data_IF_588265975619
#
_entry.id   IF_588265975619
#
_cell.length_a   1.000
_cell.length_b   1.000
_cell.length_c   1.000
_cell.angle_alpha   90.00
_cell.angle_beta   90.00
_cell.angle_gamma   90.00
#
_symmetry.space_group_name_H-M   'P 1'
#
loop_
_entity.id
_entity.type
_entity.pdbx_description
1 polymer ?
#
# COMPACT_ATOMS: atom_id res chain seq x y z
N UNK A 1 10.21 3.84 6.70
CA UNK A 1 8.90 4.07 6.45
C UNK A 1 7.82 3.14 5.46
N UNK A 2 6.92 3.39 5.10
CA UNK A 2 5.78 2.36 4.43
C UNK A 2 6.45 1.17 3.85
N UNK A 3 7.41 0.42 3.05
CA UNK A 3 8.20 -0.08 2.18
C UNK A 3 8.28 -1.22 3.48
N UNK A 4 9.37 -0.17 4.55
CA UNK A 4 9.89 -1.63 5.83
C UNK A 4 8.73 -2.05 6.46
N UNK A 5 7.45 -1.15 6.33
CA UNK A 5 6.24 -1.65 7.51
C UNK A 5 5.43 -2.86 6.26
N UNK A 6 5.57 -2.70 4.98
CA UNK A 6 5.01 -3.44 4.76
C UNK A 6 6.30 -4.83 4.32
N UNK A 7 7.48 -4.56 4.11
CA UNK A 7 8.48 -5.60 4.73
C UNK A 7 8.09 -6.37 5.81
N UNK A 8 7.81 -5.91 6.80
CA UNK A 8 7.68 -6.50 8.24
C UNK A 8 6.56 -7.00 8.56
N UNK A 9 5.78 -6.69 7.26
CA UNK A 9 4.22 -7.43 7.51
C UNK A 9 4.40 -9.16 6.77
N UNK A 10 5.24 -8.34 5.38
CA UNK A 10 5.44 -9.77 4.99
C UNK A 10 6.58 -10.65 5.15
N UNK A 11 7.44 -10.88 5.67
CA UNK A 11 8.64 -11.22 6.77
C UNK A 11 7.49 -12.14 8.07
N UNK A 12 6.60 -11.57 8.65
CA UNK A 12 6.00 -11.61 9.57
C UNK A 12 5.11 -13.32 8.87
N UNK A 13 4.25 -12.26 7.89
CA UNK A 13 3.47 -13.86 6.99
C UNK A 13 4.52 -15.32 6.57
N UNK A 14 5.68 -14.83 6.36
CA UNK A 14 6.52 -15.63 6.01
C UNK A 14 6.90 -17.03 7.25
N UNK A 15 7.17 -16.39 7.95
CA UNK A 15 7.91 -16.77 9.33
C UNK A 15 6.83 -16.89 10.62
N UNK A 16 6.04 -16.62 10.40
CA UNK A 16 4.92 -16.68 11.57
C UNK A 16 4.52 -18.19 12.05
N UNK A 17 3.79 -18.24 13.34
CA UNK A 17 3.95 -19.90 14.01
C UNK A 17 3.10 -20.39 13.54
N UNK A 18 1.73 -19.08 12.86
CA UNK A 18 0.51 -19.80 12.63
C UNK A 18 0.43 -20.04 10.70
N UNK A 19 1.41 -19.75 10.37
CA UNK A 19 1.68 -19.78 8.70
C UNK A 19 2.55 -21.37 8.40
N UNK A 20 2.14 -22.46 7.73
CA UNK A 20 2.56 -23.07 7.71
C UNK A 20 3.72 -22.86 5.80
N UNK A 21 3.05 -22.43 5.24
CA UNK A 21 3.31 -21.62 3.80
C UNK A 21 3.60 -20.69 2.80
N UNK A 22 4.18 -20.17 2.89
CA UNK A 22 3.50 -18.73 1.72
C UNK A 22 4.29 -18.99 0.30
N UNK A 23 3.03 -18.94 -0.49
CA UNK A 23 3.39 -19.08 -1.93
C UNK A 23 2.91 -18.24 -2.83
N UNK A 24 4.16 -17.19 -3.55
CA UNK A 24 3.64 -16.11 -4.25
C UNK A 24 3.08 -16.52 -5.36
N UNK A 25 2.39 -16.15 -5.74
CA UNK A 25 1.74 -15.96 -7.57
C UNK A 25 2.58 -15.37 -8.22
N UNK A 26 3.39 -16.21 -9.14
CA UNK A 26 4.63 -15.72 -10.20
C UNK A 26 3.96 -14.89 -11.48
N UNK A 27 2.98 -14.84 -11.19
CA UNK A 27 2.40 -14.62 -12.83
C UNK A 27 2.00 -12.74 -11.93
N UNK A 28 2.12 -12.48 -10.72
CA UNK A 28 1.80 -11.16 -10.54
C UNK A 28 2.87 -9.90 -10.82
N UNK A 29 2.57 -8.74 -11.37
CA UNK A 29 3.75 -7.82 -11.25
C UNK A 29 4.30 -8.07 -10.11
N UNK A 30 4.13 -7.77 -9.18
CA UNK A 30 4.63 -7.59 -7.85
C UNK A 30 5.39 -8.80 -7.13
N UNK A 31 5.63 -9.89 -8.06
CA UNK A 31 5.86 -11.19 -7.01
C UNK A 31 7.57 -11.05 -6.81
N UNK A 32 8.64 -10.42 -7.74
CA UNK A 32 10.01 -10.26 -7.37
C UNK A 32 9.73 -8.93 -6.33
N UNK A 33 9.20 -8.06 -6.65
CA UNK A 33 9.10 -7.16 -5.23
C UNK A 33 9.06 -7.69 -4.10
N UNK A 34 7.58 -8.08 -4.00
CA UNK A 34 7.48 -8.86 -2.90
C UNK A 34 8.09 -10.33 -2.05
N UNK A 35 9.09 -10.88 -2.59
CA UNK A 35 10.17 -11.74 -2.45
C UNK A 35 11.23 -10.31 -1.30
N UNK A 36 11.92 -9.76 -2.24
CA UNK A 36 12.89 -8.50 -1.81
C UNK A 36 12.31 -8.31 -0.11
N UNK A 37 11.00 -7.75 -0.17
CA UNK A 37 10.26 -6.97 0.89
C UNK A 37 10.45 -8.61 2.17
N UNK A 38 10.36 -9.15 1.84
CA UNK A 38 10.41 -10.66 3.04
C UNK A 38 11.22 -10.68 2.90
N UNK A 39 12.02 -10.69 2.04
CA UNK A 39 13.93 -10.74 2.50
C UNK A 39 14.57 -9.85 3.59
N UNK A 40 13.60 -8.51 3.79
CA UNK A 40 14.32 -7.31 4.06
C UNK A 40 14.55 -7.35 5.77
N UNK A 41 13.83 -7.94 6.57
CA UNK A 41 13.67 -8.95 7.80
C UNK A 41 14.57 -10.09 7.96
N UNK A 42 15.32 -10.59 7.00
CA UNK A 42 15.51 -12.44 6.98
C UNK A 42 17.53 -11.98 7.53
N UNK A 43 17.88 -12.33 8.66
CA UNK A 43 18.82 -12.00 9.17
C UNK A 43 19.84 -12.49 8.08
N UNK A 44 20.05 -13.48 7.49
CA UNK A 44 20.60 -14.57 6.58
C UNK A 44 20.64 -13.85 5.17
N UNK A 45 19.75 -12.88 4.68
CA UNK A 45 20.19 -12.07 3.59
C UNK A 45 20.67 -11.10 3.66
N UNK A 46 21.20 -11.00 2.63
CA UNK A 46 21.96 -9.61 2.08
C UNK A 46 20.49 -9.15 1.08
N UNK A 47 20.29 -8.30 2.29
CA UNK A 47 18.91 -7.24 1.45
C UNK A 47 19.62 -6.09 1.20
N UNK A 48 19.56 -5.29 0.58
CA UNK A 48 19.34 -3.73 0.01
C UNK A 48 17.74 -3.47 0.22
N UNK A 49 17.45 -2.16 1.01
CA UNK A 49 16.68 -1.31 0.71
C UNK A 49 16.23 -0.95 -0.75
N UNK A 50 14.18 -1.43 -1.23
CA UNK A 50 13.97 -1.03 -2.56
C UNK A 50 14.33 0.35 -3.03
N UNK A 51 14.21 1.14 -3.95
CA UNK A 51 14.00 2.66 -3.95
C UNK A 51 12.97 2.59 -3.64
N UNK A 52 12.93 4.21 -3.93
CA UNK A 52 11.17 4.77 -3.53
C UNK A 52 10.37 4.08 -4.52
N UNK A 53 9.05 4.08 -3.79
CA UNK A 53 8.08 3.73 -5.34
C UNK A 53 7.78 4.57 -6.09
N UNK A 54 7.97 4.73 -7.15
CA UNK A 54 7.69 6.24 -7.61
C UNK A 54 6.45 6.08 -8.28
N UNK A 55 5.89 7.59 -8.42
CA UNK A 55 4.30 7.52 -8.98
C UNK A 55 3.27 6.28 -9.98
N UNK A 56 4.35 6.47 -10.88
CA UNK A 56 3.62 5.36 -11.95
C UNK A 56 3.55 4.11 -11.41
N UNK A 57 4.33 3.52 -10.09
CA UNK A 57 4.34 2.22 -9.79
C UNK A 57 2.99 1.89 -8.56
N UNK A 58 2.53 0.96 -9.36
CA UNK A 58 1.64 0.81 -8.51
C UNK A 58 1.88 -1.29 -8.35
N UNK A 59 2.12 -1.35 -7.09
CA UNK A 59 2.75 -3.04 -6.91
C UNK A 59 1.87 -3.80 -6.44
N UNK A 60 1.03 -4.82 -7.11
CA UNK A 60 -0.40 -5.70 -6.89
C UNK A 60 1.11 -6.80 -6.40
N UNK A 61 0.69 -7.43 -5.23
CA UNK A 61 1.20 -8.97 -4.79
C UNK A 61 0.31 -9.53 -4.35
N UNK A 62 0.33 -10.55 -4.88
CA UNK A 62 -0.42 -11.91 -4.72
C UNK A 62 0.04 -12.97 -4.17
N UNK A 63 -0.18 -13.95 -3.38
CA UNK A 63 0.17 -14.66 -3.04
C UNK A 63 -1.28 -15.47 -1.68
N UNK A 64 -0.74 -16.76 -1.52
CA UNK A 64 -1.58 -17.64 -1.20
C UNK A 64 -0.64 -18.02 0.75
N UNK A 65 -1.33 -17.59 1.60
CA UNK A 65 -1.33 -18.30 2.89
C UNK A 65 -1.70 -19.44 3.02
N UNK A 66 -1.21 -20.33 3.67
CA UNK A 66 -1.49 -21.54 4.00
C UNK A 66 -1.35 -21.72 5.60
N UNK A 67 -2.66 -21.87 6.71
CA UNK A 67 -2.31 -22.00 7.99
C UNK A 67 -1.83 -23.36 8.46
N UNK A 68 -1.38 -23.14 9.61
CA UNK A 68 -1.31 -24.71 10.34
C UNK A 68 -2.68 -25.76 10.01
N UNK A 69 -4.07 -25.27 10.18
CA UNK A 69 -5.11 -25.94 9.60
C UNK A 69 -5.18 -26.49 8.47
N UNK A 70 -4.30 -26.18 7.16
CA UNK A 70 -4.30 -26.38 6.03
C UNK A 70 -5.35 -25.57 5.17
N UNK A 71 -5.98 -24.66 5.71
CA UNK A 71 -6.71 -23.70 4.77
C UNK A 71 -6.14 -22.71 4.53
N UNK A 72 -6.01 -22.60 3.21
CA UNK A 72 -5.07 -21.69 2.27
C UNK A 72 -6.08 -20.26 1.51
N UNK A 73 -5.23 -19.46 2.29
CA UNK A 73 -6.35 -17.46 2.05
C UNK A 73 -5.05 -17.44 0.73
N UNK A 74 -5.81 -16.74 -0.08
CA UNK A 74 -5.84 -16.08 -1.02
C UNK A 74 -5.34 -14.37 -0.28
N UNK A 75 -4.39 -13.84 -0.88
CA UNK A 75 -4.06 -12.17 -0.31
C UNK A 75 -3.75 -11.30 -1.44
N UNK A 76 -3.66 -10.37 -1.68
CA UNK A 76 -3.17 -9.09 -2.17
C UNK A 76 -2.94 -8.05 -1.55
N UNK A 77 -1.65 -7.80 -1.76
CA UNK A 77 -1.22 -6.16 -1.27
C UNK A 77 -0.91 -5.27 -2.52
N UNK A 78 -1.35 -4.03 -2.36
CA UNK A 78 -1.34 -3.51 -3.54
C UNK A 78 -0.48 -2.15 -2.40
N UNK A 79 0.95 -1.69 -2.67
CA UNK A 79 1.76 -0.93 -2.34
C UNK A 79 1.89 0.14 -3.47
N UNK A 80 0.94 1.34 -3.03
CA UNK A 80 1.12 2.75 -4.02
C UNK A 80 2.07 3.89 -3.05
N UNK A 81 2.39 4.43 -4.69
CA UNK A 81 3.25 5.68 -4.31
C UNK A 81 2.59 7.12 -3.09
N UNK A 82 3.48 7.34 -2.58
CA UNK A 82 3.05 8.28 -1.56
C UNK A 82 2.75 9.44 -2.39
N UNK A 83 3.25 9.24 -3.13
CA UNK A 83 2.99 10.73 -4.29
C UNK A 83 1.53 10.92 -5.04
N UNK A 84 0.44 9.77 -4.88
CA UNK A 84 -0.55 9.53 -4.65
C UNK A 84 -1.55 10.45 -4.06
N UNK A 85 -1.33 10.67 -2.82
CA UNK A 85 -1.99 11.79 -2.15
C UNK A 85 -1.82 13.02 -2.44
N UNK A 86 -0.56 13.81 -3.27
CA UNK A 86 -0.31 14.79 -3.95
C UNK A 86 -1.86 14.91 -4.92
N UNK A 87 -2.19 13.83 -5.82
CA UNK A 87 -3.07 13.57 -7.04
C UNK A 87 -4.13 13.37 -6.48
N UNK A 88 -4.56 12.92 -5.10
CA UNK A 88 -5.95 12.48 -4.51
C UNK A 88 -6.21 14.20 -4.23
N UNK A 89 -5.57 14.72 -3.57
CA UNK A 89 -5.58 16.34 -3.41
C UNK A 89 -6.10 17.08 -4.79
N UNK A 90 -4.94 17.29 -6.00
CA UNK A 90 -5.26 17.75 -6.86
C UNK A 90 -6.89 17.64 -7.43
N UNK A 91 -7.29 16.45 -7.53
CA UNK A 91 -8.45 15.37 -8.19
C UNK A 91 -9.64 16.24 -6.92
N UNK A 92 -9.57 16.23 -5.89
CA UNK A 92 -10.22 16.62 -5.21
C UNK A 92 -10.65 17.82 -5.11
N UNK A 93 -9.64 18.72 -4.99
CA UNK A 93 -9.53 20.56 -5.27
C UNK A 93 -10.27 20.87 -6.37
N UNK A 94 -10.23 19.78 -7.65
CA UNK A 94 -10.33 20.76 -8.65
C UNK A 94 -9.36 20.89 -9.68
N UNK A 95 -7.70 20.59 -8.95
CA UNK A 95 -6.71 21.63 -9.52
C UNK A 95 -6.27 20.49 -10.59
N UNK A 96 -5.43 21.52 -11.98
CA UNK A 96 -5.02 20.55 -12.68
C UNK A 96 -3.52 19.51 -12.53
N UNK A 97 -3.37 19.10 -13.04
CA UNK A 97 -2.30 18.03 -12.44
C UNK A 97 -0.76 18.77 -13.00
N UNK A 98 -0.23 18.76 -12.74
CA UNK A 98 1.36 19.34 -13.09
C UNK A 98 2.03 18.41 -14.15
N UNK A 99 1.44 17.21 -14.16
CA UNK A 99 2.48 15.95 -15.33
C UNK A 99 1.57 14.81 -15.81
N UNK A 100 1.64 14.43 -17.02
CA UNK A 100 0.71 13.30 -17.21
C UNK A 100 0.78 12.10 -16.05
N UNK A 101 1.93 11.76 -15.84
CA UNK A 101 1.81 10.56 -15.08
C UNK A 101 0.90 10.87 -13.49
N UNK A 102 1.07 11.73 -13.19
CA UNK A 102 0.03 11.95 -12.43
C UNK A 102 -1.35 11.24 -12.55
N UNK A 103 -2.02 12.18 -13.53
CA UNK A 103 -2.84 11.75 -14.01
C UNK A 103 -3.59 10.44 -14.31
N UNK A 104 -2.67 9.81 -14.97
CA UNK A 104 -2.30 8.32 -15.24
C UNK A 104 -1.83 7.60 -13.98
N UNK A 105 -1.68 7.47 -12.98
CA UNK A 105 -1.85 7.24 -11.36
C UNK A 105 -2.88 7.37 -10.87
N UNK A 106 -3.92 8.26 -10.61
CA UNK A 106 -5.01 8.19 -9.93
C UNK A 106 -5.91 7.65 -11.16
N UNK A 107 -5.83 7.41 -12.27
CA UNK A 107 -6.72 6.75 -13.04
C UNK A 107 -6.46 5.57 -12.81
N UNK A 108 -5.20 4.89 -12.78
CA UNK A 108 -5.04 3.26 -12.28
C UNK A 108 -5.55 3.30 -10.82
N UNK A 109 -5.16 4.06 -9.73
CA UNK A 109 -6.44 4.25 -8.74
C UNK A 109 -7.36 4.37 -8.48
N UNK A 110 -8.05 4.70 -9.21
CA UNK A 110 -9.14 4.82 -9.78
C UNK A 110 -10.21 3.05 -10.02
N UNK A 111 -9.48 2.83 -11.18
CA UNK A 111 -9.33 1.79 -11.77
C UNK A 111 -9.58 0.42 -10.65
N UNK A 112 -8.62 0.76 -9.93
CA UNK A 112 -8.11 -0.74 -8.77
C UNK A 112 -9.59 -0.56 -7.58
N UNK A 113 -9.77 0.49 -6.83
CA UNK A 113 -10.33 1.20 -5.93
C UNK A 113 -12.04 0.86 -6.41
N UNK A 114 -12.41 1.40 -7.28
CA UNK A 114 -13.48 1.89 -7.65
C UNK A 114 -14.07 1.28 -8.52
N UNK A 115 -14.04 1.14 -9.95
CA UNK A 115 -14.30 0.82 -11.35
C UNK A 115 -14.10 -0.52 -11.44
N UNK A 116 -13.22 -1.58 -10.89
CA UNK A 116 -13.16 -3.00 -10.63
C UNK A 116 -13.14 -3.00 -9.33
N UNK A 117 -14.15 -2.81 -8.56
CA UNK A 117 -14.64 -3.11 -7.02
C UNK A 117 -15.13 -4.70 -7.43
N UNK A 118 -14.49 -5.36 -6.26
CA UNK A 118 -14.88 -6.98 -6.14
C UNK A 118 -15.42 -6.76 -4.68
N UNK A 119 -15.78 -8.17 -4.59
CA UNK A 119 -16.62 -8.73 -2.76
C UNK A 119 -15.44 -8.97 -2.13
N UNK A 120 -14.20 -8.82 -2.47
CA UNK A 120 -13.09 -9.47 -1.55
C UNK A 120 -13.14 -7.79 -0.27
N UNK A 121 -12.90 -8.81 0.66
CA UNK A 121 -12.45 -8.52 2.07
C UNK A 121 -11.00 -7.25 1.92
N UNK A 122 -11.51 -6.18 2.55
CA UNK A 122 -10.50 -5.35 2.38
C UNK A 122 -9.91 -4.95 4.11
N UNK A 123 -8.79 -4.21 4.21
CA UNK A 123 -8.15 -3.69 5.21
C UNK A 123 -7.27 -2.69 4.28
N UNK A 124 -7.62 -1.44 4.82
CA UNK A 124 -6.38 -0.36 4.76
C UNK A 124 -5.43 0.43 5.41
N UNK A 125 -4.50 -0.01 5.03
CA UNK A 125 -3.10 0.55 6.07
C UNK A 125 -2.52 2.27 5.75
N UNK A 126 -2.59 3.10 6.42
CA UNK A 126 -1.81 4.69 6.57
C UNK A 126 -0.98 4.50 7.54
N UNK A 127 0.22 4.80 6.35
CA UNK A 127 1.62 4.67 7.23
C UNK A 127 2.09 6.16 7.45
N UNK A 128 1.80 6.53 8.87
CA UNK A 128 2.26 8.12 9.48
C UNK A 128 3.85 8.47 10.13
N UNK A 129 4.53 9.06 9.36
CA UNK A 129 5.79 8.89 10.00
C UNK A 129 5.18 10.41 11.51
N UNK A 130 5.96 10.15 12.83
CA UNK A 130 6.00 10.48 13.75
C UNK A 130 6.66 12.17 13.73
N UNK A 131 6.20 13.24 14.28
CA UNK A 131 7.22 14.28 14.43
C UNK A 131 7.00 14.57 12.86
N UNK A 132 6.56 14.11 11.95
CA UNK A 132 6.10 14.59 10.58
C UNK A 132 4.95 15.98 10.42
N UNK A 133 4.42 16.41 11.60
CA UNK A 133 3.55 17.46 11.45
C UNK A 133 4.07 18.97 10.07
N UNK A 134 5.38 19.20 10.83
CA UNK A 134 6.26 20.35 10.74
C UNK A 134 6.87 20.16 9.16
N UNK A 135 7.00 18.86 8.74
CA UNK A 135 7.53 18.28 7.19
C UNK A 135 6.87 19.05 6.43
N UNK A 136 7.48 19.65 5.31
CA UNK A 136 6.33 19.61 4.05
C UNK A 136 7.13 19.22 2.86
N UNK A 137 6.37 18.14 2.32
CA UNK A 137 6.84 18.15 0.53
C UNK A 137 6.04 18.46 -0.12
N UNK A 138 6.50 19.47 -0.92
CA UNK A 138 5.99 20.59 -2.01
C UNK A 138 4.53 21.22 -1.85
N UNK A 139 5.23 21.89 0.27
CA UNK A 139 4.64 22.99 0.70
C UNK A 139 3.28 22.28 1.30
N UNK A 140 3.24 20.97 1.34
CA UNK A 140 2.09 20.00 2.36
C UNK A 140 2.82 19.52 3.07
N UNK A 141 1.99 19.98 4.57
CA UNK A 141 2.05 19.00 5.71
C UNK A 141 1.41 17.57 5.27
N UNK A 142 1.67 16.79 5.87
CA UNK A 142 1.73 15.57 6.67
C UNK A 142 -0.33 15.25 6.83
N UNK A 143 -0.59 16.31 7.62
CA UNK A 143 -2.10 16.40 8.16
C UNK A 143 -2.84 16.91 6.81
N UNK A 144 -1.82 17.76 6.16
CA UNK A 144 -3.12 18.08 4.73
C UNK A 144 -3.19 16.72 3.49
N UNK A 145 -2.47 16.02 3.53
CA UNK A 145 -2.14 14.76 2.67
C UNK A 145 -3.14 13.54 3.49
N UNK A 146 -3.09 13.53 4.40
CA UNK A 146 -4.28 12.80 5.15
C UNK A 146 -5.68 13.28 5.26
N UNK A 147 -5.82 14.39 5.37
CA UNK A 147 -7.44 15.05 4.86
C UNK A 147 -7.70 14.95 3.24
N UNK A 148 -6.49 15.08 2.45
CA UNK A 148 -6.73 15.14 1.00
C UNK A 148 -6.98 13.74 0.66
N UNK A 149 -6.28 12.89 1.36
CA UNK A 149 -6.86 11.08 1.26
C UNK A 149 -8.25 11.08 1.57
N UNK A 150 -8.42 11.14 2.78
CA UNK A 150 -10.09 11.17 3.38
C UNK A 150 -10.84 11.57 2.54
N UNK A 151 -10.63 13.35 1.97
CA UNK A 151 -11.63 13.61 1.38
C UNK A 151 -11.71 12.58 0.29
N UNK A 152 -10.79 12.11 -1.09
CA UNK A 152 -11.06 11.66 -2.10
C UNK A 152 -11.31 10.30 -1.66
N UNK A 153 -11.25 9.61 -0.42
CA UNK A 153 -11.75 8.32 -0.14
C UNK A 153 -13.15 8.30 0.06
N UNK A 154 -14.18 9.62 0.67
CA UNK A 154 -15.21 9.84 0.92
C UNK A 154 -15.69 9.95 -0.40
N UNK A 155 -15.25 10.93 -1.34
CA UNK A 155 -15.91 11.26 -2.21
C UNK A 155 -16.35 9.93 -3.10
N UNK A 156 -15.19 9.15 -3.62
CA UNK A 156 -15.06 7.90 -4.17
C UNK A 156 -15.84 6.44 -4.14
N UNK A 157 -16.60 6.69 -2.35
CA UNK A 157 -17.07 5.67 -1.63
C UNK A 157 -15.88 3.99 -1.48
N UNK A 158 -14.69 4.72 -1.17
CA UNK A 158 -13.64 3.69 -1.37
C UNK A 158 -13.80 2.72 0.12
N UNK A 159 -14.31 2.85 1.27
CA UNK A 159 -14.43 2.44 2.87
C UNK A 159 -16.12 2.05 2.26
N UNK A 160 -16.46 0.55 1.91
CA UNK A 160 -17.60 -0.28 1.63
C UNK A 160 -18.09 -1.25 2.81
N UNK A 161 -19.43 -1.79 2.63
CA UNK A 161 -19.20 -2.74 3.17
C UNK A 161 -18.65 -4.09 3.37
N UNK A 162 -17.52 -4.50 2.48
CA UNK A 162 -16.31 -5.02 2.46
C UNK A 162 -15.24 -4.74 2.87
N UNK A 163 -15.32 -3.29 4.18
CA UNK A 163 -13.87 -2.82 4.25
C UNK A 163 -13.80 -3.52 6.07
N UNK A 164 -13.20 -4.56 5.82
CA UNK A 164 -12.89 -5.21 7.64
C UNK A 164 -12.30 -4.17 8.42
N UNK A 165 -11.09 -3.29 7.89
CA UNK A 165 -10.87 -2.45 8.66
C UNK A 165 -9.83 -1.19 8.52
N UNK A 166 -9.71 -0.21 9.30
CA UNK A 166 -8.79 0.95 8.57
C UNK A 166 -7.89 1.41 9.96
N UNK A 167 -6.35 1.20 9.48
CA UNK A 167 -5.48 0.94 10.55
C UNK A 167 -4.49 2.07 10.29
N UNK A 168 -4.02 2.99 11.47
CA UNK A 168 -2.98 3.85 11.13
C UNK A 168 -1.77 3.44 11.66
N UNK A 169 -0.31 3.39 10.88
CA UNK A 169 0.38 2.74 11.64
C UNK A 169 1.54 3.75 11.45
N UNK A 170 1.54 4.21 12.76
CA UNK A 170 2.84 5.28 12.79
C UNK A 170 4.31 4.39 13.14
N UNK A 171 5.29 5.80 12.29
CA UNK A 171 6.63 5.32 12.27
C UNK A 171 7.53 5.90 12.98
N UNK A 172 8.58 5.88 12.75
CA UNK A 172 10.28 6.55 13.54
C UNK A 172 9.69 6.65 14.89
N UNK A 173 8.90 6.50 15.80
CA UNK A 173 8.84 6.55 17.40
C UNK A 173 10.18 6.46 17.72
#
# INVERSE_FOLDING_TARGET
GKTCALGAIMSAAKNGTNVKAMHPDGNCQGAAYMMQLADLFDPEAVSVLPPRTDVQDTYEMRFTLVGEDGREHKLAFIDLSGELFTCMHLKASGLPFERQEQADAINTLDNILVKNRTNNRKIHFFVVEYGAQDKKIRSMSQDSYLQAAISYINEMDIFDEFTDGVYMIVTKV
#
